data_IF_105817633962
#
_entry.id   IF_105817633962
#
_cell.length_a   1.000
_cell.length_b   1.000
_cell.length_c   1.000
_cell.angle_alpha   90.00
_cell.angle_beta   90.00
_cell.angle_gamma   90.00
#
_symmetry.space_group_name_H-M   'P 1'
#
loop_
_entity.id
_entity.type
_entity.pdbx_description
1 polymer ?
#
# COMPACT_ATOMS: atom_id res chain seq x y z
N UNK A 1 -21.94 10.00 -1.74
CA UNK A 1 -23.16 11.25 -1.32
C UNK A 1 -22.55 12.55 -1.68
N UNK A 2 -23.42 12.93 -3.06
CA UNK A 2 -22.81 14.19 -3.65
C UNK A 2 -23.42 15.35 -3.12
N UNK A 3 -23.07 16.12 -2.31
CA UNK A 3 -23.95 17.39 -2.02
C UNK A 3 -23.64 17.54 -0.61
N UNK A 4 -23.36 16.73 -0.18
CA UNK A 4 -23.14 16.55 1.68
C UNK A 4 -22.17 17.88 2.13
N UNK A 5 -22.71 18.76 2.45
CA UNK A 5 -21.76 20.25 3.31
C UNK A 5 -20.75 19.94 4.19
N UNK A 6 -19.91 20.54 4.18
CA UNK A 6 -18.83 20.19 5.23
C UNK A 6 -19.19 21.81 6.18
N UNK A 7 -19.99 21.04 7.21
CA UNK A 7 -20.69 21.85 7.90
C UNK A 7 -20.02 23.04 8.24
N UNK A 8 -18.96 22.60 9.25
CA UNK A 8 -17.39 23.53 9.87
C UNK A 8 -17.03 24.05 8.81
N UNK A 9 -16.38 24.07 7.82
CA UNK A 9 -16.11 24.48 6.91
C UNK A 9 -16.95 25.50 6.05
N UNK A 10 -18.07 25.28 5.67
CA UNK A 10 -19.27 26.49 5.57
C UNK A 10 -19.59 27.34 6.70
N UNK A 11 -19.82 27.17 7.70
CA UNK A 11 -20.36 27.62 8.82
C UNK A 11 -18.94 28.73 9.18
N UNK A 12 -17.60 28.23 9.37
CA UNK A 12 -16.51 28.82 10.28
C UNK A 12 -16.01 29.96 8.64
N UNK A 13 -15.54 29.52 7.67
CA UNK A 13 -14.71 29.66 6.37
C UNK A 13 -15.47 30.79 5.43
N UNK A 14 -17.00 30.25 5.25
CA UNK A 14 -18.05 31.04 5.20
C UNK A 14 -17.68 30.42 3.23
N UNK A 15 -17.14 29.46 3.33
CA UNK A 15 -17.15 28.78 1.62
C UNK A 15 -17.84 27.80 1.37
N UNK A 16 -18.47 27.84 0.13
CA UNK A 16 -19.19 26.77 -0.49
C UNK A 16 -18.62 25.08 -0.79
N UNK A 17 -18.33 24.82 0.40
CA UNK A 17 -17.28 23.82 0.46
C UNK A 17 -18.61 22.41 0.95
N UNK A 18 -18.63 21.74 -0.55
CA UNK A 18 -19.13 20.70 -0.13
C UNK A 18 -18.52 18.88 -0.78
N UNK A 19 -18.91 17.64 -0.65
CA UNK A 19 -18.85 16.57 -1.44
C UNK A 19 -19.16 16.53 -2.38
N UNK A 20 -18.60 16.56 -3.64
CA UNK A 20 -18.41 16.30 -4.85
C UNK A 20 -18.24 17.34 -5.65
N UNK A 21 -17.97 19.00 -4.83
CA UNK A 21 -17.47 20.12 -6.03
C UNK A 21 -16.28 20.09 -6.05
N UNK A 22 -16.28 20.33 -7.79
CA UNK A 22 -15.50 20.78 -8.77
C UNK A 22 -14.24 21.86 -7.96
N UNK A 23 -13.13 21.95 -7.93
CA UNK A 23 -12.07 22.96 -7.08
C UNK A 23 -10.81 22.94 -7.72
N UNK A 24 -10.20 24.21 -8.15
CA UNK A 24 -8.82 24.48 -9.17
C UNK A 24 -8.34 24.24 -7.35
N UNK A 25 -7.12 23.42 -6.97
CA UNK A 25 -6.38 23.82 -5.79
C UNK A 25 -4.66 23.31 -6.46
N UNK A 26 -4.45 25.06 -6.05
CA UNK A 26 -3.01 25.21 -6.60
C UNK A 26 -2.61 25.30 -7.81
N UNK A 27 -3.69 25.63 -8.56
CA UNK A 27 -3.53 25.48 -10.16
C UNK A 27 -3.76 24.10 -10.63
N UNK A 28 -4.45 22.78 -9.37
CA UNK A 28 -4.72 21.77 -10.20
C UNK A 28 -5.76 21.51 -9.99
N UNK A 29 -7.18 20.96 -11.40
CA UNK A 29 -8.08 20.31 -10.52
C UNK A 29 -8.22 19.54 -9.67
N UNK A 30 -9.43 19.35 -9.21
CA UNK A 30 -10.02 18.38 -8.33
C UNK A 30 -11.17 18.33 -7.76
N UNK A 31 -11.86 17.53 -6.98
CA UNK A 31 -12.72 17.19 -6.36
C UNK A 31 -12.76 17.16 -5.26
N UNK A 32 -13.91 17.65 -4.37
CA UNK A 32 -13.45 17.46 -2.99
C UNK A 32 -14.14 16.24 -2.31
N UNK A 33 -13.53 15.29 -2.02
CA UNK A 33 -14.28 14.38 -1.44
C UNK A 33 -14.33 13.70 0.09
N UNK A 34 -13.39 14.36 1.17
CA UNK A 34 -14.02 13.59 2.06
C UNK A 34 -13.82 15.53 3.27
N UNK A 35 -14.39 15.54 3.95
CA UNK A 35 -14.11 16.41 5.08
C UNK A 35 -13.33 15.78 6.06
N UNK A 36 -12.62 17.02 6.57
CA UNK A 36 -11.30 16.77 7.94
C UNK A 36 -11.53 17.69 8.36
N UNK A 37 -12.94 18.27 9.16
CA UNK A 37 -13.05 20.08 9.88
C UNK A 37 -12.55 20.95 9.76
N UNK A 38 -11.66 21.16 9.95
CA UNK A 38 -10.93 22.43 9.15
C UNK A 38 -10.06 22.49 8.14
N UNK A 39 -10.18 20.90 7.37
CA UNK A 39 -9.26 20.82 5.85
C UNK A 39 -10.54 20.27 5.41
N UNK A 40 -10.34 20.66 3.93
CA UNK A 40 -11.34 19.86 2.76
C UNK A 40 -10.61 18.70 2.28
N UNK A 41 -11.05 17.71 2.21
CA UNK A 41 -9.82 16.62 1.46
C UNK A 41 -10.54 16.91 -0.21
N UNK A 42 -9.63 16.94 -1.16
CA UNK A 42 -9.36 16.70 -2.21
C UNK A 42 -8.91 16.03 -3.32
N UNK A 43 -9.16 15.31 -3.59
CA UNK A 43 -8.54 13.89 -4.76
C UNK A 43 -8.70 15.17 -6.06
N UNK A 44 -7.64 15.17 -6.73
CA UNK A 44 -7.09 15.52 -7.55
C UNK A 44 -7.05 14.80 -8.63
N UNK A 45 -6.91 15.18 -9.81
CA UNK A 45 -7.50 14.46 -10.97
C UNK A 45 -6.34 13.91 -11.67
N UNK A 46 -5.15 14.14 -11.24
CA UNK A 46 -3.92 14.02 -11.70
C UNK A 46 -3.47 12.97 -10.91
N UNK A 47 -3.79 12.45 -9.05
CA UNK A 47 -3.42 11.55 -8.87
C UNK A 47 -3.42 10.08 -8.57
N UNK A 48 -2.49 9.60 -9.24
CA UNK A 48 -2.40 8.26 -9.58
C UNK A 48 -2.78 7.24 -8.36
N UNK A 49 -2.36 7.63 -7.08
CA UNK A 49 -3.31 6.73 -5.76
C UNK A 49 -4.88 7.50 -5.30
N UNK A 50 -5.34 8.69 -5.95
CA UNK A 50 -6.48 8.92 -6.08
C UNK A 50 -7.04 9.27 -4.58
N UNK A 51 -5.81 9.93 -3.81
CA UNK A 51 -6.34 9.55 -2.25
C UNK A 51 -6.68 11.25 -2.13
N UNK A 52 -7.66 11.22 -0.84
CA UNK A 52 -7.65 12.57 -0.50
C UNK A 52 -6.25 13.72 -0.01
N UNK A 53 -6.54 14.34 -0.53
CA UNK A 53 -4.93 15.38 -0.04
C UNK A 53 -5.81 16.73 1.38
N UNK A 54 -5.35 16.61 2.07
CA UNK A 54 -6.03 17.79 3.32
C UNK A 54 -5.30 19.72 2.65
N UNK A 55 -6.03 20.31 2.57
CA UNK A 55 -6.25 20.93 1.56
C UNK A 55 -7.18 22.51 2.70
N UNK A 56 -6.23 23.60 2.75
CA UNK A 56 -7.16 24.59 3.75
C UNK A 56 -8.01 25.52 2.11
N UNK A 57 -9.23 25.61 3.39
CA UNK A 57 -10.49 25.95 2.73
C UNK A 57 -10.53 26.81 2.30
N UNK A 58 -9.58 28.19 2.24
CA UNK A 58 -9.67 29.32 1.92
C UNK A 58 -8.44 29.85 0.94
N UNK A 59 -6.96 28.80 1.24
CA UNK A 59 -5.84 29.13 0.86
C UNK A 59 -5.68 28.16 -0.50
N UNK A 60 -5.61 28.96 -1.56
CA UNK A 60 -5.33 28.94 -3.02
C UNK A 60 -6.45 27.85 -3.36
N UNK A 61 -7.97 27.60 -3.05
CA UNK A 61 -8.27 26.83 -3.45
C UNK A 61 -9.55 27.79 -4.41
N UNK A 62 -10.04 27.40 -5.59
CA UNK A 62 -11.33 28.00 -6.17
C UNK A 62 -12.61 27.14 -6.53
N UNK A 63 -13.09 27.59 -6.00
CA UNK A 63 -14.73 26.60 -5.95
C UNK A 63 -15.48 26.82 -7.31
N UNK A 64 -15.71 25.71 -7.93
CA UNK A 64 -16.06 25.49 -9.09
C UNK A 64 -17.88 24.80 -9.03
N UNK A 65 -18.68 24.21 -10.32
CA UNK A 65 -19.22 23.55 -10.19
C UNK A 65 -19.53 22.10 -9.36
N UNK A 66 -20.62 21.31 -9.34
CA UNK A 66 -20.95 20.05 -9.03
C UNK A 66 -20.28 19.27 -9.84
N UNK A 67 -19.49 18.27 -8.99
CA UNK A 67 -19.42 17.41 -10.22
C UNK A 67 -20.32 16.09 -10.40
N UNK A 68 -20.30 15.71 -11.77
CA UNK A 68 -21.53 14.42 -12.03
C UNK A 68 -21.62 13.21 -11.53
N UNK A 69 -19.70 13.07 -11.47
CA UNK A 69 -19.77 11.94 -10.41
C UNK A 69 -18.78 11.99 -9.39
N UNK A 70 -18.28 11.06 -8.45
CA UNK A 70 -17.60 11.41 -7.92
C UNK A 70 -16.19 10.11 -8.63
N UNK A 71 -14.87 10.49 -8.08
CA UNK A 71 -13.86 9.66 -8.63
C UNK A 71 -13.90 8.69 -8.10
N UNK A 72 -13.77 7.20 -8.85
CA UNK A 72 -13.69 5.99 -8.37
C UNK A 72 -12.55 5.78 -7.32
N UNK A 73 -13.13 5.35 -6.08
CA UNK A 73 -12.20 5.55 -5.29
C UNK A 73 -10.91 4.28 -5.31
N UNK A 74 -9.65 4.54 -5.06
CA UNK A 74 -8.30 3.95 -5.50
C UNK A 74 -8.62 2.02 -5.44
N UNK A 75 -7.65 1.91 -6.45
CA UNK A 75 -7.62 0.25 -5.59
C UNK A 75 -6.64 -0.23 -4.65
N UNK A 76 -7.77 -0.85 -3.41
CA UNK A 76 -7.35 -1.03 -2.21
C UNK A 76 -6.09 -2.31 -2.52
N UNK A 77 -4.81 -1.77 -2.14
CA UNK A 77 -4.18 -2.48 -2.40
C UNK A 77 -3.44 -3.74 -1.20
N UNK A 78 -2.63 -5.02 -1.47
CA UNK A 78 -2.35 -5.54 -0.30
C UNK A 78 -2.05 -4.99 0.83
N UNK A 79 -0.88 -3.97 0.95
CA UNK A 79 -0.21 -3.26 1.26
C UNK A 79 -1.25 -2.15 2.47
N UNK A 80 -2.51 -1.80 1.44
CA UNK A 80 -3.22 -0.97 2.51
C UNK A 80 -4.64 -1.87 3.42
N UNK A 81 -4.74 -3.04 2.94
CA UNK A 81 -5.26 -4.13 4.15
C UNK A 81 -4.21 -4.76 4.79
N UNK A 82 -2.99 -4.91 4.93
CA UNK A 82 -1.87 -5.05 5.86
C UNK A 82 -2.18 -3.49 6.90
N UNK A 83 -2.48 -2.93 6.42
CA UNK A 83 -2.39 -1.98 8.09
C UNK A 83 -3.40 -1.65 8.37
N UNK A 84 -4.47 -2.19 7.79
CA UNK A 84 -6.20 -2.09 8.33
C UNK A 84 -6.32 -2.82 9.37
N UNK A 85 -5.42 -4.40 9.12
CA UNK A 85 -5.74 -5.57 9.70
C UNK A 85 -4.32 -5.44 11.04
N UNK A 86 -4.69 -5.19 12.10
CA UNK A 86 -3.88 -4.99 13.28
C UNK A 86 -3.19 -6.26 13.94
N UNK A 87 -2.87 -7.41 12.74
CA UNK A 87 -2.24 -8.16 12.98
C UNK A 87 -0.76 -8.56 13.68
N UNK A 88 -0.44 -9.09 14.54
CA UNK A 88 1.32 -9.53 14.94
C UNK A 88 2.17 -10.69 13.85
N UNK A 89 1.78 -9.98 12.78
CA UNK A 89 2.18 -10.81 11.88
C UNK A 89 3.31 -9.73 10.83
N UNK A 90 4.64 -10.72 10.18
CA UNK A 90 5.24 -9.93 8.97
C UNK A 90 4.57 -9.44 7.86
N UNK A 91 4.62 -8.64 6.84
CA UNK A 91 4.59 -8.26 5.72
C UNK A 91 4.27 -9.55 4.53
N UNK A 92 5.25 -10.14 4.87
CA UNK A 92 5.80 -11.49 3.86
C UNK A 92 4.48 -12.73 4.10
N UNK A 93 4.28 -13.05 5.83
CA UNK A 93 3.25 -13.32 5.93
C UNK A 93 1.65 -13.35 5.30
N UNK A 94 1.50 -12.17 5.56
CA UNK A 94 0.27 -11.50 5.38
C UNK A 94 0.00 -11.66 3.97
N UNK A 95 0.89 -11.74 2.72
CA UNK A 95 1.21 -12.03 1.60
C UNK A 95 0.94 -13.24 1.32
N UNK A 96 1.67 -14.29 1.75
CA UNK A 96 1.94 -15.63 2.02
C UNK A 96 2.70 -16.56 1.20
N UNK A 97 3.81 -15.55 1.20
CA UNK A 97 5.08 -15.78 0.70
C UNK A 97 6.28 -16.67 1.55
N UNK A 98 6.60 -16.91 1.29
CA UNK A 98 7.78 -17.71 1.53
C UNK A 98 9.21 -17.27 1.42
N UNK A 99 9.86 -16.96 2.60
CA UNK A 99 11.42 -15.98 2.20
C UNK A 99 12.39 -17.07 2.08
N UNK A 100 13.42 -16.66 1.40
CA UNK A 100 14.45 -17.63 1.49
C UNK A 100 15.52 -17.48 2.43
N UNK A 101 15.77 -18.54 2.49
CA UNK A 101 16.48 -19.00 4.25
C UNK A 101 17.75 -19.59 3.61
N UNK A 102 18.97 -19.33 4.87
CA UNK A 102 20.13 -20.16 4.27
C UNK A 102 20.44 -20.89 5.06
N UNK A 103 20.66 -22.56 4.57
CA UNK A 103 21.06 -22.91 5.59
C UNK A 103 22.86 -23.59 5.70
N UNK A 104 23.79 -23.71 6.60
CA UNK A 104 25.02 -24.58 6.63
C UNK A 104 25.07 -25.71 7.49
N UNK A 105 25.96 -26.51 6.67
CA UNK A 105 25.51 -28.06 7.54
C UNK A 105 27.67 -28.54 7.28
N UNK A 106 28.39 -29.07 8.20
CA UNK A 106 29.35 -29.60 8.38
C UNK A 106 29.41 -31.47 7.68
N UNK A 107 29.85 -31.39 6.35
CA UNK A 107 30.14 -32.95 6.01
C UNK A 107 31.52 -32.55 5.53
N UNK A 108 32.16 -33.75 5.99
CA UNK A 108 33.94 -34.52 5.43
C UNK A 108 34.52 -33.19 5.79
N UNK A 109 34.31 -32.33 7.53
CA UNK A 109 35.13 -31.42 7.32
C UNK A 109 35.01 -29.83 7.03
N UNK A 110 34.41 -30.28 5.87
CA UNK A 110 34.08 -29.25 4.76
C UNK A 110 32.62 -28.41 5.44
N UNK A 111 32.61 -26.69 4.98
CA UNK A 111 31.19 -26.32 5.00
C UNK A 111 30.58 -26.69 3.82
N UNK A 112 29.42 -27.05 4.03
CA UNK A 112 28.32 -26.97 2.67
C UNK A 112 27.23 -26.11 3.09
N UNK A 113 26.48 -25.74 1.96
CA UNK A 113 25.56 -24.27 1.99
C UNK A 113 24.04 -24.95 0.96
N UNK A 114 23.04 -24.48 1.65
CA UNK A 114 21.90 -24.99 0.41
C UNK A 114 20.76 -23.88 0.87
N UNK A 115 19.82 -22.83 0.15
CA UNK A 115 19.08 -22.40 0.09
C UNK A 115 17.64 -23.13 0.39
N UNK A 116 16.74 -22.74 1.50
CA UNK A 116 15.15 -23.09 1.18
C UNK A 116 14.55 -22.31 1.55
N UNK A 117 12.82 -22.17 1.12
CA UNK A 117 12.32 -21.25 1.57
C UNK A 117 11.21 -22.08 2.83
N UNK A 118 10.97 -20.62 3.45
CA UNK A 118 9.89 -21.20 4.28
C UNK A 118 9.19 -19.62 5.39
N UNK A 119 8.15 -19.81 5.30
CA UNK A 119 7.06 -18.83 6.27
C UNK A 119 7.83 -17.75 7.42
N UNK A 120 8.29 -19.69 8.26
CA UNK A 120 8.68 -18.64 9.32
C UNK A 120 10.20 -18.85 9.60
N UNK A 121 11.04 -19.23 9.28
CA UNK A 121 12.58 -19.25 8.74
C UNK A 121 13.23 -19.93 9.87
N UNK A 122 12.24 -21.04 10.81
CA UNK A 122 12.38 -21.89 11.69
C UNK A 122 13.26 -23.00 11.03
N UNK A 123 14.77 -23.84 11.57
CA UNK A 123 15.25 -24.41 10.85
C UNK A 123 14.52 -25.85 11.19
N UNK A 124 13.62 -26.09 11.88
CA UNK A 124 12.61 -27.72 11.48
C UNK A 124 11.40 -27.25 11.98
N UNK A 125 10.99 -25.81 10.82
CA UNK A 125 9.53 -26.12 10.42
C UNK A 125 9.14 -26.76 8.90
N UNK A 126 8.13 -27.03 8.87
CA UNK A 126 7.66 -28.04 7.87
C UNK A 126 6.74 -27.76 6.61
N UNK A 127 7.12 -26.12 6.78
CA UNK A 127 6.26 -25.43 5.58
C UNK A 127 7.99 -25.15 4.68
N UNK A 128 8.44 -26.10 4.25
CA UNK A 128 9.87 -25.56 3.75
C UNK A 128 9.81 -26.35 2.38
N UNK A 129 9.10 -25.28 1.40
CA UNK A 129 8.94 -25.69 0.01
C UNK A 129 10.24 -26.47 -0.81
N UNK A 130 10.70 -25.49 -1.39
CA UNK A 130 11.81 -25.27 -2.22
C UNK A 130 13.07 -25.57 -1.26
N UNK A 131 14.15 -26.48 -1.60
CA UNK A 131 15.28 -26.55 -0.96
C UNK A 131 16.21 -26.84 -2.29
N UNK A 132 16.95 -26.29 -2.13
CA UNK A 132 17.71 -25.90 -3.32
C UNK A 132 19.16 -27.28 -3.32
N UNK A 133 19.92 -27.81 -3.69
CA UNK A 133 21.16 -28.49 -3.44
C UNK A 133 22.05 -28.11 -2.80
N UNK A 134 22.41 -28.15 -2.02
CA UNK A 134 24.32 -28.43 -1.15
C UNK A 134 25.58 -28.05 -1.95
N UNK A 135 25.93 -26.91 -1.82
CA UNK A 135 26.72 -26.33 -2.48
C UNK A 135 28.43 -26.36 -1.41
N UNK A 136 29.63 -26.10 -2.14
CA UNK A 136 30.18 -25.97 -1.02
C UNK A 136 30.86 -24.24 -0.79
N UNK A 137 30.48 -23.76 -1.94
CA UNK A 137 29.97 -22.04 -1.90
C UNK A 137 28.50 -21.36 -1.59
N UNK A 138 28.63 -20.71 -0.90
CA UNK A 138 27.53 -19.80 -0.17
C UNK A 138 26.75 -19.63 -1.66
N UNK A 139 25.98 -19.78 -2.13
CA UNK A 139 24.67 -19.55 -3.53
C UNK A 139 24.26 -17.93 -2.90
N UNK A 140 25.14 -16.59 -3.38
CA UNK A 140 23.98 -15.69 -3.60
C UNK A 140 22.73 -15.80 -4.70
N UNK A 141 21.53 -15.47 -4.30
CA UNK A 141 20.51 -15.37 -4.69
C UNK A 141 20.32 -16.44 -5.65
N UNK A 142 20.67 -17.53 -6.15
CA UNK A 142 19.96 -18.41 -7.22
C UNK A 142 19.42 -19.05 -6.73
N UNK A 143 17.84 -18.72 -7.03
CA UNK A 143 16.99 -20.17 -6.60
C UNK A 143 17.21 -21.11 -8.09
N UNK A 144 17.05 -22.63 -7.10
CA UNK A 144 17.33 -23.74 -8.33
C UNK A 144 16.22 -23.76 -9.15
N UNK A 145 16.45 -22.99 -10.54
CA UNK A 145 15.21 -23.16 -11.65
C UNK A 145 14.89 -24.97 -11.50
N UNK A 146 14.03 -25.03 -11.38
CA UNK A 146 13.27 -26.56 -11.80
C UNK A 146 13.26 -26.50 -12.91
N UNK A 147 14.33 -27.80 -13.69
CA UNK A 147 13.86 -28.19 -14.90
C UNK A 147 13.30 -27.96 -15.67
N UNK A 148 12.76 -27.81 -16.64
CA UNK A 148 11.05 -27.75 -16.92
C UNK A 148 11.13 -28.88 -18.12
N UNK A 149 10.85 -29.79 -17.57
CA UNK A 149 9.95 -31.28 -18.32
C UNK A 149 8.35 -30.75 -18.13
#
# INVERSE_FOLDING_TARGET
MLGTPCEYVQQYYQVPACIGRRVIAYGKPGVITDDFGHYIGITLDDSAKRHPGRYHPVDGIEYGEMAESLPKPPRRTNYDRYYDEEWNCDFHEFLGINRPHREKRKHDGQWQYRMYRSRSGWQGSCDRDVEGEWCATAPWLRPATKPLC
#
